data_IF_107038912658
#
_entry.id   IF_107038912658
#
_cell.length_a   1.000
_cell.length_b   1.000
_cell.length_c   1.000
_cell.angle_alpha   90.00
_cell.angle_beta   90.00
_cell.angle_gamma   90.00
#
_symmetry.space_group_name_H-M   'P 1'
#
loop_
_entity.id
_entity.type
_entity.pdbx_description
1 polymer ?
#
# COMPACT_ATOMS: atom_id res chain seq x y z
N UNK A 1 32.25 93.18 74.17
CA UNK A 1 31.67 94.04 72.98
C UNK A 1 32.70 93.18 71.89
N UNK A 2 33.96 92.85 71.80
CA UNK A 2 34.71 92.32 70.77
C UNK A 2 34.19 90.71 70.59
N UNK A 3 33.73 89.88 71.48
CA UNK A 3 32.65 88.54 71.25
C UNK A 3 31.70 88.22 70.41
N UNK A 4 30.87 89.60 70.82
CA UNK A 4 29.29 89.35 70.15
C UNK A 4 30.05 89.79 68.65
N UNK A 5 31.34 90.92 68.29
CA UNK A 5 31.22 91.26 66.92
C UNK A 5 31.73 90.14 65.90
N UNK A 6 32.51 89.23 67.09
CA UNK A 6 33.34 88.27 65.80
C UNK A 6 32.29 86.97 65.71
N UNK A 7 31.04 86.51 67.03
CA UNK A 7 30.28 86.05 66.09
C UNK A 7 29.04 86.46 65.21
N UNK A 8 28.82 87.89 65.41
CA UNK A 8 28.02 88.35 64.43
C UNK A 8 28.85 88.38 62.94
N UNK A 9 30.12 88.50 62.71
CA UNK A 9 30.99 88.31 61.17
C UNK A 9 30.70 86.92 61.75
N UNK A 10 30.94 85.72 62.20
CA UNK A 10 31.00 84.15 61.87
C UNK A 10 29.49 84.15 61.11
N UNK A 11 28.17 84.58 61.50
CA UNK A 11 27.22 84.22 61.71
C UNK A 11 26.72 84.83 59.70
N UNK A 12 27.79 86.14 59.40
CA UNK A 12 27.19 86.60 58.53
C UNK A 12 28.13 86.46 56.82
N UNK A 13 29.24 85.85 57.29
CA UNK A 13 30.05 84.37 57.04
C UNK A 13 28.95 83.34 56.19
N UNK A 14 28.74 82.73 57.50
CA UNK A 14 27.83 81.38 57.48
C UNK A 14 26.81 81.60 56.11
N UNK A 15 25.93 82.83 56.02
CA UNK A 15 24.95 83.01 55.83
C UNK A 15 25.01 83.62 54.28
N UNK A 16 26.40 84.03 54.58
CA UNK A 16 26.67 84.68 52.66
C UNK A 16 26.96 83.25 51.94
N UNK A 17 27.84 82.24 52.41
CA UNK A 17 28.11 81.39 51.90
C UNK A 17 26.51 80.18 51.69
N UNK A 18 25.83 79.90 52.47
CA UNK A 18 24.66 79.72 52.47
C UNK A 18 23.82 80.33 51.58
N UNK A 19 23.96 81.65 51.20
CA UNK A 19 23.02 82.59 50.16
C UNK A 19 23.85 81.98 48.79
N UNK A 20 24.98 82.03 49.00
CA UNK A 20 25.89 81.31 47.47
C UNK A 20 25.54 79.78 46.92
N UNK A 21 25.84 79.32 48.26
CA UNK A 21 25.03 78.12 47.44
C UNK A 21 23.38 77.65 47.30
N UNK A 22 22.94 78.28 47.88
CA UNK A 22 21.36 78.29 46.95
C UNK A 22 21.38 78.90 46.29
N UNK A 23 21.67 80.42 45.53
CA UNK A 23 21.96 80.92 44.13
C UNK A 23 22.34 79.90 42.90
N UNK A 24 23.88 79.27 43.32
CA UNK A 24 24.02 78.34 42.79
C UNK A 24 23.34 76.92 42.57
N UNK A 25 22.88 76.44 43.43
CA UNK A 25 21.96 75.72 43.06
C UNK A 25 20.26 76.09 42.35
N UNK A 26 20.07 77.34 42.40
CA UNK A 26 19.17 77.88 41.70
C UNK A 26 19.73 77.97 40.31
N UNK A 27 20.33 78.29 40.02
CA UNK A 27 21.20 78.44 38.60
C UNK A 27 20.75 77.01 38.01
N UNK A 28 21.09 76.14 38.26
CA UNK A 28 21.34 74.96 38.60
C UNK A 28 19.94 73.99 38.19
N UNK A 29 18.79 74.60 38.47
CA UNK A 29 17.36 74.36 38.05
C UNK A 29 16.93 74.79 36.45
N UNK A 30 17.53 74.14 35.88
CA UNK A 30 16.78 74.85 34.42
C UNK A 30 15.11 73.64 34.63
N UNK A 31 13.91 75.14 34.81
CA UNK A 31 12.83 75.46 34.60
C UNK A 31 12.42 74.92 33.10
N UNK A 32 12.35 73.83 32.84
CA UNK A 32 12.34 73.21 31.23
C UNK A 32 10.59 73.10 31.60
N UNK A 33 9.40 73.46 31.36
CA UNK A 33 7.89 72.47 31.24
C UNK A 33 7.94 71.34 30.26
N UNK A 34 8.23 71.80 28.88
CA UNK A 34 7.97 70.84 27.79
C UNK A 34 8.66 69.71 28.34
N UNK A 35 10.21 69.58 28.70
CA UNK A 35 10.77 68.43 29.11
C UNK A 35 9.95 67.45 30.16
N UNK A 36 9.42 68.68 31.02
CA UNK A 36 8.81 67.37 32.31
C UNK A 36 7.43 67.13 31.63
N UNK A 37 6.90 67.85 30.84
CA UNK A 37 5.60 66.94 29.97
C UNK A 37 5.80 66.12 29.02
N UNK A 38 6.86 66.01 28.29
CA UNK A 38 7.77 64.68 28.30
C UNK A 38 7.79 63.14 28.76
N UNK A 39 8.24 63.91 29.65
CA UNK A 39 8.72 62.96 30.85
C UNK A 39 7.65 62.18 31.71
N UNK A 40 6.72 63.53 32.23
CA UNK A 40 5.37 62.74 32.38
C UNK A 40 4.76 61.58 31.84
N UNK A 41 4.58 62.38 30.15
CA UNK A 41 3.88 61.21 28.73
C UNK A 41 4.94 59.76 28.94
N UNK A 42 5.68 59.77 29.06
CA UNK A 42 6.86 58.21 28.92
C UNK A 42 6.93 57.85 30.36
N UNK A 43 6.61 58.43 31.49
CA UNK A 43 5.85 57.56 32.47
C UNK A 43 4.75 56.63 32.55
N UNK A 44 3.80 57.92 32.12
CA UNK A 44 2.28 57.41 31.82
C UNK A 44 2.38 56.38 30.98
N UNK A 45 3.09 56.42 29.93
CA UNK A 45 3.06 54.83 29.02
C UNK A 45 3.38 54.13 29.87
N UNK A 46 5.16 53.65 30.30
CA UNK A 46 5.01 53.39 30.92
C UNK A 46 4.23 52.39 32.27
N UNK A 47 3.55 52.87 32.54
CA UNK A 47 2.52 53.05 33.69
C UNK A 47 1.52 52.19 33.04
N UNK A 48 0.88 52.60 32.02
CA UNK A 48 -0.27 52.38 30.99
C UNK A 48 0.33 50.24 30.53
N UNK A 49 1.62 50.85 29.80
CA UNK A 49 1.99 49.01 30.02
C UNK A 49 2.39 48.03 30.54
N UNK A 50 2.77 48.39 32.31
CA UNK A 50 2.71 47.83 33.46
C UNK A 50 1.91 47.13 33.66
N UNK A 51 0.70 48.37 33.95
CA UNK A 51 -0.97 47.63 34.02
C UNK A 51 -1.46 46.85 33.15
N UNK A 52 -1.32 46.96 31.91
CA UNK A 52 -1.71 46.25 30.60
C UNK A 52 -1.32 44.87 31.06
N UNK A 53 -0.01 44.86 30.89
CA UNK A 53 0.79 43.37 30.90
C UNK A 53 0.91 43.00 32.21
N UNK A 54 0.97 43.56 33.30
CA UNK A 54 0.63 43.42 34.89
C UNK A 54 2.20 42.54 34.99
N UNK A 55 2.96 43.90 34.60
CA UNK A 55 4.41 43.70 35.05
C UNK A 55 4.76 44.58 36.05
N UNK A 56 5.43 44.54 37.38
CA UNK A 56 6.06 45.28 38.14
C UNK A 56 6.93 46.19 38.07
N UNK A 57 7.59 45.70 37.26
CA UNK A 57 9.01 46.61 36.85
C UNK A 57 9.58 46.99 35.31
N UNK A 58 10.30 47.53 35.09
CA UNK A 58 10.60 47.84 33.75
C UNK A 58 10.99 46.72 32.80
N UNK A 59 12.46 46.18 33.56
CA UNK A 59 12.69 44.79 32.89
C UNK A 59 11.98 43.79 32.97
N UNK A 60 10.53 43.66 33.97
CA UNK A 60 9.76 42.81 33.30
C UNK A 60 9.01 43.05 31.91
N UNK A 61 8.54 44.21 31.70
CA UNK A 61 8.32 44.80 30.68
C UNK A 61 8.90 44.43 29.22
N UNK A 62 10.48 44.92 29.61
CA UNK A 62 11.26 43.98 28.26
C UNK A 62 11.48 42.58 28.29
N UNK A 63 11.43 41.59 29.11
CA UNK A 63 11.73 40.88 28.91
C UNK A 63 10.53 39.93 28.23
N UNK A 64 9.63 40.87 28.59
CA UNK A 64 7.95 40.46 27.57
C UNK A 64 7.96 41.19 26.57
N UNK A 65 8.72 42.09 26.01
CA UNK A 65 9.09 42.41 24.62
C UNK A 65 9.62 41.77 23.85
N UNK A 66 11.10 41.00 24.47
CA UNK A 66 11.46 40.09 23.47
C UNK A 66 10.84 38.59 24.03
N UNK A 67 10.43 38.53 24.64
CA UNK A 67 9.08 37.12 24.47
C UNK A 67 8.48 37.75 23.36
N UNK A 68 7.62 38.10 22.81
CA UNK A 68 6.79 38.34 22.02
C UNK A 68 7.61 38.69 20.78
N UNK A 69 8.56 39.19 20.57
CA UNK A 69 9.45 39.54 19.44
C UNK A 69 10.13 38.05 18.73
N UNK A 70 10.28 37.28 20.18
CA UNK A 70 10.78 35.64 19.65
C UNK A 70 9.08 35.21 19.05
N UNK A 71 7.94 34.71 19.56
CA UNK A 71 7.27 34.71 19.27
C UNK A 71 6.86 34.90 17.80
N UNK A 72 6.53 36.22 17.33
CA UNK A 72 6.79 37.01 16.15
C UNK A 72 7.11 36.09 14.96
N UNK A 73 8.43 36.44 15.39
CA UNK A 73 9.68 35.33 14.67
C UNK A 73 9.43 34.74 14.19
N UNK A 74 8.86 33.53 15.03
CA UNK A 74 8.72 32.25 15.01
C UNK A 74 7.53 31.75 14.21
N UNK A 75 6.57 32.75 13.96
CA UNK A 75 5.06 32.99 13.28
C UNK A 75 5.29 33.14 12.07
N UNK A 76 6.34 34.01 11.77
CA UNK A 76 6.40 34.77 10.37
C UNK A 76 7.44 32.95 9.83
N UNK A 77 8.08 32.36 10.84
CA UNK A 77 9.15 31.57 10.20
C UNK A 77 8.17 30.14 9.83
N UNK A 78 7.30 29.82 10.70
CA UNK A 78 6.15 28.66 10.57
C UNK A 78 5.67 29.68 9.25
N UNK A 79 5.06 30.73 9.17
CA UNK A 79 4.28 30.77 7.49
C UNK A 79 4.88 30.73 6.34
N UNK A 80 6.63 30.88 6.09
CA UNK A 80 7.27 30.60 5.41
C UNK A 80 8.06 29.51 5.42
N UNK A 81 7.17 28.31 6.14
CA UNK A 81 7.63 26.94 6.00
C UNK A 81 6.37 26.25 5.44
N UNK A 82 5.15 26.37 5.88
CA UNK A 82 3.88 26.04 5.50
C UNK A 82 3.92 26.28 4.23
N UNK A 83 4.27 27.58 3.18
CA UNK A 83 4.12 28.03 1.98
C UNK A 83 5.11 27.29 1.47
N UNK A 84 6.88 27.14 1.55
CA UNK A 84 7.49 26.08 1.43
C UNK A 84 7.12 24.81 1.18
N UNK A 85 6.65 23.95 2.05
CA UNK A 85 5.75 22.70 2.27
C UNK A 85 4.97 22.46 1.70
N UNK A 86 3.74 23.30 1.37
CA UNK A 86 3.07 23.24 0.46
C UNK A 86 3.15 23.35 -0.63
N UNK A 87 3.55 23.99 -1.30
CA UNK A 87 4.99 23.95 -2.86
C UNK A 87 5.53 22.52 -2.95
N UNK A 88 5.89 22.12 -1.93
CA UNK A 88 6.67 21.00 -2.24
C UNK A 88 5.74 19.40 -2.25
N UNK A 89 4.78 19.50 -1.26
CA UNK A 89 3.69 18.34 -1.46
C UNK A 89 2.88 18.70 -3.09
N UNK A 90 2.57 20.11 -3.20
CA UNK A 90 2.02 19.87 -4.85
C UNK A 90 3.15 19.43 -5.71
N UNK A 91 4.35 19.34 -5.84
CA UNK A 91 5.42 19.38 -6.73
C UNK A 91 5.73 17.65 -7.06
N UNK A 92 5.12 17.26 -5.66
CA UNK A 92 5.49 15.66 -5.41
C UNK A 92 4.53 14.98 -5.77
N UNK A 93 3.14 15.67 -5.42
CA UNK A 93 1.80 15.17 -5.99
C UNK A 93 1.75 15.04 -7.49
N UNK A 94 1.74 16.27 -7.77
CA UNK A 94 1.75 15.99 -9.41
C UNK A 94 2.84 15.38 -10.25
N UNK A 95 4.17 15.30 -9.69
CA UNK A 95 5.11 14.10 -9.82
C UNK A 95 4.40 12.36 -10.18
N UNK A 96 3.92 12.33 -8.82
CA UNK A 96 3.21 11.16 -8.50
C UNK A 96 1.75 10.78 -9.54
N UNK A 97 1.00 11.75 -9.50
CA UNK A 97 0.04 12.10 -10.63
C UNK A 97 0.67 11.34 -12.17
N UNK A 98 1.51 12.25 -12.27
CA UNK A 98 2.31 11.70 -13.92
C UNK A 98 2.80 10.09 -13.82
N UNK A 99 3.27 9.82 -12.89
CA UNK A 99 3.66 8.21 -12.91
C UNK A 99 2.43 7.42 -12.96
N UNK A 100 1.43 7.98 -12.26
CA UNK A 100 0.49 7.08 -11.87
C UNK A 100 -0.56 6.59 -13.72
N UNK A 101 -0.18 7.93 -14.19
CA UNK A 101 -0.99 8.03 -15.86
C UNK A 101 -0.45 6.92 -16.11
N UNK A 102 1.27 7.31 -16.21
CA UNK A 102 2.21 6.04 -17.11
C UNK A 102 1.67 4.71 -16.80
N UNK A 103 1.72 3.99 -15.79
CA UNK A 103 1.45 3.25 -15.04
C UNK A 103 -0.22 2.57 -15.78
N UNK A 104 -1.16 3.74 -15.23
CA UNK A 104 -2.43 2.96 -15.88
C UNK A 104 -2.52 2.77 -17.23
N UNK A 105 -1.86 3.85 -18.39
CA UNK A 105 -1.73 3.22 -19.81
C UNK A 105 -1.27 2.14 -20.07
N UNK A 106 -0.68 1.59 -19.03
CA UNK A 106 0.43 0.12 -19.34
C UNK A 106 -0.45 -0.85 -18.87
N UNK A 107 -0.77 -0.39 -18.02
CA UNK A 107 -1.96 -1.47 -16.86
C UNK A 107 -3.12 -1.85 -18.04
N UNK A 108 -3.83 -0.51 -19.13
CA UNK A 108 -4.71 -0.68 -19.47
C UNK A 108 -4.49 -1.42 -21.13
N UNK A 109 -3.09 -1.06 -20.78
CA UNK A 109 -2.48 -1.89 -22.26
C UNK A 109 -2.31 -3.76 -22.48
N UNK A 110 -1.69 -3.77 -21.17
CA UNK A 110 -1.53 -4.98 -20.32
C UNK A 110 -3.15 -5.64 -20.22
N UNK A 111 -4.45 -5.13 -19.95
CA UNK A 111 -5.52 -5.64 -19.65
C UNK A 111 -6.16 -6.21 -21.02
N UNK A 112 -5.96 -5.01 -22.02
CA UNK A 112 -6.61 -5.97 -22.91
C UNK A 112 -5.92 -7.43 -23.74
N UNK A 113 -4.75 -7.00 -23.42
CA UNK A 113 -3.82 -8.87 -23.98
C UNK A 113 -4.50 -9.44 -23.14
N UNK A 114 -4.62 -9.55 -21.62
CA UNK A 114 -4.77 -10.58 -20.70
C UNK A 114 -6.42 -11.09 -21.26
N UNK A 115 -7.55 -10.07 -21.47
CA UNK A 115 -9.12 -10.40 -22.05
C UNK A 115 -8.59 -11.28 -22.96
N UNK A 116 -7.69 -10.85 -24.22
CA UNK A 116 -7.81 -12.04 -25.18
C UNK A 116 -7.09 -13.05 -24.99
N UNK A 117 -6.45 -13.05 -24.22
CA UNK A 117 -5.62 -14.55 -23.98
C UNK A 117 -6.76 -15.14 -22.95
N UNK A 118 -7.25 -14.67 -21.98
CA UNK A 118 -8.47 -15.46 -21.25
C UNK A 118 -9.28 -15.96 -22.23
N UNK A 119 -9.79 -15.55 -23.61
CA UNK A 119 -11.06 -15.54 -23.67
C UNK A 119 -9.81 -16.91 -25.04
N UNK A 120 -9.25 -17.00 -25.49
CA UNK A 120 -8.24 -17.98 -26.15
C UNK A 120 -7.90 -19.58 -25.33
N UNK A 121 -8.32 -19.20 -23.95
CA UNK A 121 -7.84 -20.49 -23.07
C UNK A 121 -8.92 -20.91 -22.93
N UNK A 122 -10.28 -20.12 -22.68
CA UNK A 122 -11.27 -20.41 -22.17
C UNK A 122 -12.27 -21.08 -22.52
N UNK A 123 -12.60 -20.74 -24.33
CA UNK A 123 -12.95 -21.68 -25.35
C UNK A 123 -12.83 -22.91 -25.43
N UNK A 124 -11.62 -23.50 -25.89
CA UNK A 124 -11.12 -24.86 -25.51
C UNK A 124 -11.43 -26.14 -24.22
N UNK A 125 -11.58 -24.93 -23.44
CA UNK A 125 -12.41 -25.36 -22.31
C UNK A 125 -13.91 -25.53 -22.07
N UNK A 126 -14.70 -25.63 -23.17
CA UNK A 126 -15.83 -25.77 -22.98
C UNK A 126 -16.90 -24.34 -22.65
N UNK A 127 -16.27 -23.20 -23.03
CA UNK A 127 -16.36 -22.16 -22.62
C UNK A 127 -16.60 -21.32 -24.13
N UNK A 128 -17.53 -21.64 -25.39
CA UNK A 128 -17.66 -21.20 -26.28
C UNK A 128 -17.96 -19.24 -26.13
N UNK A 129 -18.85 -19.10 -25.30
CA UNK A 129 -19.74 -17.34 -25.30
C UNK A 129 -19.04 -17.08 -23.79
N UNK A 130 -17.65 -17.11 -23.65
CA UNK A 130 -16.91 -16.42 -22.49
C UNK A 130 -16.82 -15.12 -22.80
N UNK A 131 -17.34 -13.70 -21.66
CA UNK A 131 -16.63 -13.02 -21.86
C UNK A 131 -15.93 -12.62 -20.16
N UNK A 132 -14.72 -11.98 -20.85
CA UNK A 132 -13.61 -11.59 -19.61
C UNK A 132 -13.82 -10.38 -19.90
N UNK A 133 -14.08 -9.58 -18.83
CA UNK A 133 -13.35 -7.74 -18.93
C UNK A 133 -12.32 -7.53 -17.60
N UNK A 134 -11.53 -6.49 -17.71
CA UNK A 134 -10.77 -6.02 -17.01
C UNK A 134 -11.14 -5.04 -16.50
N UNK A 135 -11.78 -4.61 -15.86
CA UNK A 135 -12.42 -2.81 -15.29
C UNK A 135 -11.74 -2.55 -14.62
N UNK A 136 -11.73 -1.34 -15.10
CA UNK A 136 -10.33 -0.40 -14.59
C UNK A 136 -10.80 1.29 -13.91
N UNK A 137 -10.68 1.66 -12.84
CA UNK A 137 -11.33 2.48 -12.33
C UNK A 137 -10.26 3.49 -11.38
N UNK A 138 -10.72 4.27 -11.19
CA UNK A 138 -9.24 5.20 -10.34
C UNK A 138 -10.09 5.56 -9.12
N UNK A 139 -9.11 5.40 -8.00
CA UNK A 139 -9.38 5.66 -6.69
C UNK A 139 -8.92 7.53 -6.78
N UNK A 140 -9.68 8.62 -5.71
CA UNK A 140 -9.51 9.36 -4.94
C UNK A 140 -8.14 10.09 -4.99
N UNK A 141 -7.66 8.97 -4.69
CA UNK A 141 -5.76 9.35 -3.97
C UNK A 141 -4.65 7.83 -4.34
N UNK A 142 -4.15 8.40 -4.82
CA UNK A 142 -2.58 7.45 -5.33
C UNK A 142 -2.80 7.12 -3.92
N UNK A 143 -2.83 5.73 -4.55
CA UNK A 143 -1.44 4.42 -3.35
C UNK A 143 -0.13 4.24 -3.77
N UNK A 144 0.32 3.32 -3.17
CA UNK A 144 1.81 2.62 -3.13
C UNK A 144 1.82 2.39 -4.29
N UNK A 145 0.38 1.31 -4.84
CA UNK A 145 0.19 1.02 -6.29
C UNK A 145 0.03 1.59 -7.55
N UNK A 146 -0.11 3.24 -7.31
CA UNK A 146 -1.03 3.98 -8.02
C UNK A 146 -2.48 4.12 -7.69
N UNK A 147 -3.00 4.85 -8.64
CA UNK A 147 -4.46 5.31 -8.20
C UNK A 147 -5.75 4.39 -9.13
N UNK A 148 -5.28 3.33 -9.55
CA UNK A 148 -6.20 2.41 -10.59
C UNK A 148 -6.87 1.29 -9.54
N UNK A 149 -8.04 0.90 -9.44
CA UNK A 149 -8.55 -0.04 -9.38
C UNK A 149 -8.76 -1.03 -10.25
N UNK A 150 -8.34 -2.00 -10.03
CA UNK A 150 -9.07 -3.32 -11.17
C UNK A 150 -9.80 -4.33 -10.49
N UNK A 151 -10.85 -4.50 -11.28
CA UNK A 151 -11.45 -5.66 -11.59
C UNK A 151 -11.89 -6.37 -12.93
N UNK A 152 -11.55 -8.00 -12.25
CA UNK A 152 -11.67 -9.30 -12.98
C UNK A 152 -13.27 -9.59 -12.93
N UNK A 153 -13.90 -9.00 -14.10
CA UNK A 153 -15.34 -9.22 -14.67
C UNK A 153 -15.37 -10.88 -15.56
N UNK A 154 -16.04 -11.60 -15.11
CA UNK A 154 -16.63 -12.59 -16.29
C UNK A 154 -18.16 -13.01 -16.33
N UNK A 155 -18.23 -13.71 -17.42
CA UNK A 155 -19.68 -14.15 -17.64
C UNK A 155 -19.15 -15.27 -18.60
N UNK A 156 -19.73 -16.84 -18.43
CA UNK A 156 -19.71 -17.71 -19.04
C UNK A 156 -20.69 -18.11 -20.47
N UNK A 157 -21.61 -17.03 -20.30
CA UNK A 157 -22.74 -16.95 -21.11
C UNK A 157 -22.52 -16.17 -21.99
N UNK A 158 -23.71 -16.10 -23.26
CA UNK A 158 -23.41 -15.29 -23.94
C UNK A 158 -23.98 -13.70 -23.78
N UNK A 159 -25.21 -14.04 -22.65
CA UNK A 159 -26.37 -13.25 -22.49
C UNK A 159 -26.44 -12.78 -20.80
N UNK A 160 -25.17 -13.32 -20.32
CA UNK A 160 -24.91 -13.50 -18.45
C UNK A 160 -24.42 -12.39 -18.07
N UNK A 161 -25.03 -11.43 -17.37
CA UNK A 161 -24.29 -10.12 -16.51
C UNK A 161 -22.48 -9.83 -16.61
N UNK A 162 -22.07 -9.61 -17.12
CA UNK A 162 -20.48 -9.39 -16.33
C UNK A 162 -20.53 -8.98 -15.01
N UNK A 163 -20.32 -10.36 -14.04
CA UNK A 163 -20.04 -10.39 -12.68
C UNK A 163 -18.39 -10.60 -11.78
N UNK A 164 -18.20 -10.13 -10.74
CA UNK A 164 -16.88 -10.00 -10.41
C UNK A 164 -16.66 -11.39 -10.20
N UNK A 165 -15.25 -12.20 -10.60
CA UNK A 165 -14.87 -13.38 -10.86
C UNK A 165 -15.17 -14.37 -8.70
N UNK A 166 -14.89 -13.21 -8.32
CA UNK A 166 -15.25 -13.75 -6.91
C UNK A 166 -16.04 -14.16 -6.51
N UNK A 167 -17.51 -13.50 -7.51
CA UNK A 167 -19.05 -14.05 -6.91
C UNK A 167 -19.62 -14.97 -8.05
N UNK A 168 -18.85 -15.72 -8.73
CA UNK A 168 -19.37 -16.67 -9.75
C UNK A 168 -19.46 -17.29 -8.74
N UNK A 169 -21.03 -18.39 -9.14
CA UNK A 169 -21.52 -19.61 -8.75
C UNK A 169 -20.97 -20.96 -8.83
N UNK A 170 -20.27 -21.37 -10.32
CA UNK A 170 -20.23 -22.54 -10.70
C UNK A 170 -18.70 -23.07 -10.48
N UNK A 171 -18.24 -24.32 -9.10
CA UNK A 171 -17.26 -24.35 -9.19
C UNK A 171 -16.21 -24.60 -10.52
N UNK A 172 -17.03 -25.65 -11.39
CA UNK A 172 -16.19 -26.10 -12.63
C UNK A 172 -15.49 -24.57 -13.19
N UNK A 173 -16.94 -23.69 -13.44
CA UNK A 173 -16.44 -22.51 -13.93
C UNK A 173 -15.32 -21.58 -13.57
N UNK A 174 -14.89 -21.55 -12.19
CA UNK A 174 -14.21 -20.77 -11.50
C UNK A 174 -12.66 -22.03 -11.57
N UNK A 175 -12.69 -23.03 -11.66
CA UNK A 175 -11.89 -24.00 -11.84
C UNK A 175 -10.65 -23.89 -13.00
N UNK A 176 -11.69 -23.46 -14.42
CA UNK A 176 -11.08 -23.22 -15.85
C UNK A 176 -10.25 -22.06 -15.46
N UNK A 177 -11.37 -20.98 -15.70
CA UNK A 177 -11.08 -19.75 -14.89
C UNK A 177 -9.31 -19.56 -14.43
N UNK A 178 -9.47 -19.93 -13.03
CA UNK A 178 -8.10 -20.18 -12.31
C UNK A 178 -7.07 -20.64 -13.21
N UNK A 179 -7.29 -21.90 -13.66
CA UNK A 179 -6.81 -22.83 -14.53
C UNK A 179 -5.68 -21.85 -15.48
N UNK A 180 -6.89 -21.05 -16.12
CA UNK A 180 -6.19 -20.27 -17.08
C UNK A 180 -5.56 -18.88 -16.92
N UNK A 181 -5.76 -18.27 -15.64
CA UNK A 181 -5.14 -16.89 -14.84
C UNK A 181 -3.52 -17.68 -14.83
N UNK A 182 -3.58 -18.66 -13.72
CA UNK A 182 -2.33 -19.51 -13.26
C UNK A 182 -1.81 -19.83 -14.51
N UNK A 183 -2.08 -20.45 -15.87
CA UNK A 183 -1.18 -20.83 -16.83
C UNK A 183 -0.59 -19.30 -17.34
N UNK A 184 -0.92 -18.07 -17.55
CA UNK A 184 -0.69 -16.76 -18.15
C UNK A 184 0.29 -16.77 -17.26
N UNK A 185 0.30 -16.86 -16.02
CA UNK A 185 1.03 -16.02 -15.10
C UNK A 185 1.77 -17.07 -15.01
N UNK A 186 1.97 -17.98 -14.86
CA UNK A 186 3.32 -18.66 -15.16
C UNK A 186 4.19 -18.55 -16.25
N UNK A 187 4.12 -18.36 -17.31
CA UNK A 187 4.38 -17.67 -18.19
C UNK A 187 5.11 -16.31 -18.24
N UNK A 188 4.54 -15.43 -17.25
CA UNK A 188 5.15 -14.04 -17.04
C UNK A 188 6.05 -14.21 -15.76
N UNK A 189 5.89 -14.99 -14.54
CA UNK A 189 6.97 -14.98 -13.75
C UNK A 189 7.62 -16.63 -13.52
N UNK A 190 8.50 -16.65 -12.67
CA UNK A 190 9.43 -17.97 -13.09
C UNK A 190 8.91 -18.48 -11.16
N UNK A 191 7.93 -18.88 -11.18
CA UNK A 191 6.97 -20.00 -10.37
C UNK A 191 7.78 -21.19 -10.20
N UNK A 192 8.61 -21.65 -9.35
CA UNK A 192 9.26 -22.89 -9.29
C UNK A 192 8.29 -23.91 -9.05
N UNK A 193 7.43 -23.95 -8.12
CA UNK A 193 6.19 -25.02 -8.26
C UNK A 193 5.22 -24.83 -8.45
N UNK A 194 3.92 -24.88 -8.64
CA UNK A 194 2.50 -24.81 -8.74
C UNK A 194 1.72 -26.20 -8.18
N UNK A 195 0.93 -25.79 -7.41
CA UNK A 195 -0.05 -26.97 -7.17
C UNK A 195 -1.76 -26.61 -7.07
N UNK A 196 -2.12 -27.47 -8.44
CA UNK A 196 -3.62 -27.54 -8.48
C UNK A 196 -4.43 -28.34 -7.31
N UNK A 197 -5.23 -28.35 -6.74
CA UNK A 197 -5.46 -29.31 -5.92
C UNK A 197 -7.43 -29.36 -5.96
N UNK A 198 -7.83 -30.57 -6.62
CA UNK A 198 -9.09 -30.36 -7.47
C UNK A 198 -9.74 -29.69 -8.22
N UNK A 199 -8.96 -29.00 -8.98
CA UNK A 199 -9.20 -28.24 -10.00
C UNK A 199 -10.00 -28.61 -11.32
N UNK A 200 -10.16 -29.87 -10.97
CA UNK A 200 -11.14 -30.84 -12.28
C UNK A 200 -12.53 -31.13 -11.66
N UNK A 201 -13.15 -30.51 -10.62
CA UNK A 201 -14.32 -30.71 -10.25
C UNK A 201 -15.32 -30.16 -11.23
N UNK A 202 -16.45 -31.09 -11.33
CA UNK A 202 -17.07 -30.75 -12.64
C UNK A 202 -17.28 -30.81 -13.90
N UNK A 203 -15.88 -31.63 -13.92
CA UNK A 203 -14.87 -31.76 -15.22
C UNK A 203 -15.57 -33.12 -15.92
N UNK A 204 -15.24 -33.21 -17.20
CA UNK A 204 -15.18 -34.61 -17.72
C UNK A 204 -14.84 -35.08 -18.91
N UNK A 205 -14.52 -35.61 -19.62
CA UNK A 205 -14.48 -36.26 -20.98
C UNK A 205 -13.01 -35.07 -21.54
N UNK A 206 -13.06 -34.47 -22.68
CA UNK A 206 -12.86 -33.92 -23.65
C UNK A 206 -11.81 -32.55 -22.95
N UNK A 207 -13.32 -32.12 -21.85
CA UNK A 207 -12.33 -30.55 -21.25
C UNK A 207 -11.68 -31.24 -20.40
N UNK A 208 -11.74 -32.22 -19.97
CA UNK A 208 -10.82 -32.68 -18.39
C UNK A 208 -8.80 -32.89 -19.56
N UNK A 209 -9.22 -33.80 -20.87
CA UNK A 209 -8.07 -33.98 -21.94
C UNK A 209 -7.04 -32.65 -22.02
N UNK A 210 -8.39 -31.32 -22.12
CA UNK A 210 -7.82 -29.81 -22.56
C UNK A 210 -6.95 -29.12 -21.55
N UNK A 211 -7.45 -29.18 -20.18
CA UNK A 211 -6.89 -29.07 -18.79
C UNK A 211 -5.80 -29.65 -18.52
N UNK A 212 -5.96 -31.23 -19.20
CA UNK A 212 -4.41 -31.92 -18.64
C UNK A 212 -3.51 -31.39 -19.41
N UNK A 213 -3.85 -30.82 -20.85
CA UNK A 213 -2.74 -30.57 -21.66
C UNK A 213 -2.08 -29.46 -21.63
N UNK A 214 -2.83 -28.09 -20.91
CA UNK A 214 -2.42 -26.94 -19.94
C UNK A 214 -1.26 -27.32 -18.92
N UNK A 215 -1.93 -28.08 -18.16
CA UNK A 215 -1.07 -28.40 -16.89
C UNK A 215 0.07 -29.10 -17.44
N UNK A 216 0.67 -29.82 -18.46
CA UNK A 216 1.58 -30.48 -18.85
C UNK A 216 2.44 -29.46 -20.15
N UNK A 217 1.60 -28.53 -20.50
CA UNK A 217 2.91 -27.73 -21.07
C UNK A 217 3.34 -26.69 -19.92
N UNK A 218 2.47 -26.02 -18.91
CA UNK A 218 3.27 -25.33 -17.91
C UNK A 218 4.45 -26.70 -17.24
N UNK A 219 4.57 -27.83 -17.11
CA UNK A 219 5.80 -28.23 -16.67
C UNK A 219 6.40 -28.42 -17.33
N UNK A 220 6.39 -28.49 -18.87
CA UNK A 220 7.67 -28.55 -19.75
C UNK A 220 8.31 -27.26 -19.76
N UNK A 221 7.93 -26.14 -19.17
CA UNK A 221 8.83 -24.88 -18.82
C UNK A 221 9.35 -24.86 -17.93
N UNK A 222 10.13 -25.83 -17.49
CA UNK A 222 11.14 -26.45 -16.51
C UNK A 222 10.44 -25.66 -14.78
N UNK A 223 9.36 -25.80 -14.88
CA UNK A 223 8.49 -26.04 -13.49
C UNK A 223 7.80 -27.62 -13.35
N UNK A 224 8.23 -27.31 -11.87
CA UNK A 224 7.13 -28.39 -11.22
C UNK A 224 5.68 -27.93 -11.25
N UNK A 225 4.69 -28.75 -12.09
CA UNK A 225 3.39 -29.12 -11.35
C UNK A 225 2.61 -30.14 -10.79
N UNK A 226 2.14 -30.43 -9.49
CA UNK A 226 1.41 -30.65 -9.12
C UNK A 226 -0.11 -30.83 -9.23
N UNK A 227 -0.39 -32.05 -9.50
CA UNK A 227 -2.26 -31.79 -9.62
C UNK A 227 -2.48 -33.12 -8.88
N UNK A 228 -3.72 -32.62 -7.70
CA UNK A 228 -4.53 -33.69 -6.94
C UNK A 228 -5.37 -33.69 -7.48
N UNK A 229 -5.99 -34.72 -8.02
CA UNK A 229 -6.64 -34.98 -9.01
C UNK A 229 -7.78 -36.37 -9.08
N UNK A 230 -8.98 -36.90 -9.34
CA UNK A 230 -10.00 -37.91 -9.43
C UNK A 230 -10.03 -38.13 -11.08
N UNK A 231 -9.66 -37.94 -11.73
CA UNK A 231 -9.52 -37.63 -13.00
C UNK A 231 -8.60 -38.30 -14.03
N UNK A 232 -8.89 -39.89 -14.61
CA UNK A 232 -7.99 -40.52 -15.16
C UNK A 232 -7.10 -39.92 -16.34
N UNK A 233 -8.00 -39.28 -17.08
CA UNK A 233 -7.08 -38.26 -18.05
C UNK A 233 -5.91 -37.13 -17.51
N UNK A 234 -6.73 -36.43 -16.51
CA UNK A 234 -5.37 -35.44 -15.80
C UNK A 234 -3.89 -36.40 -15.47
N UNK A 235 -4.60 -37.59 -14.53
CA UNK A 235 -3.63 -38.77 -13.72
C UNK A 235 -2.87 -38.85 -15.01
N UNK A 236 -3.16 -38.96 -15.82
CA UNK A 236 -2.35 -39.95 -17.07
C UNK A 236 -1.53 -39.27 -17.57
N UNK A 237 -1.71 -37.96 -17.66
CA UNK A 237 -0.30 -36.66 -18.34
C UNK A 237 0.28 -36.46 -17.12
N UNK A 238 0.93 -36.79 -16.12
CA UNK A 238 1.73 -36.92 -15.03
C UNK A 238 2.84 -37.76 -15.52
N UNK A 239 4.22 -36.94 -15.38
CA UNK A 239 5.43 -38.09 -15.63
C UNK A 239 5.50 -38.31 -14.50
N UNK A 240 5.21 -38.09 -13.37
CA UNK A 240 4.97 -39.24 -11.92
C UNK A 240 3.73 -39.65 -11.54
N UNK A 241 3.41 -40.64 -11.19
CA UNK A 241 2.13 -40.54 -10.27
C UNK A 241 2.51 -41.02 -9.27
N UNK A 242 1.61 -40.31 -8.18
CA UNK A 242 1.65 -40.66 -6.68
C UNK A 242 -0.09 -40.95 -6.28
N UNK A 243 -0.12 -41.93 -5.72
CA UNK A 243 -1.42 -42.49 -5.02
C UNK A 243 -1.93 -42.24 -3.48
N UNK A 244 -2.53 -41.85 -2.98
CA UNK A 244 -2.77 -41.45 -1.90
C UNK A 244 -3.66 -42.61 -1.46
N UNK A 245 -3.66 -42.89 -0.70
CA UNK A 245 -4.59 -44.43 0.19
C UNK A 245 -4.62 -44.31 1.60
N UNK A 246 -5.72 -44.86 2.85
CA UNK A 246 -5.79 -44.91 3.42
C UNK A 246 -5.57 -46.09 3.96
N UNK A 247 -5.09 -46.08 5.14
CA UNK A 247 -5.06 -47.32 6.26
C UNK A 247 -5.35 -47.22 7.77
N UNK A 248 -6.59 -48.08 7.50
CA UNK A 248 -7.11 -48.32 8.74
C UNK A 248 -6.40 -49.41 10.07
N UNK A 249 -5.96 -48.65 11.06
CA UNK A 249 -5.75 -49.60 11.76
C UNK A 249 -6.47 -50.13 13.27
N UNK A 250 -6.77 -50.60 14.26
CA UNK A 250 -8.05 -50.50 15.31
C UNK A 250 -7.70 -49.04 15.99
N UNK A 251 -7.31 -48.28 16.38
CA UNK A 251 -6.95 -47.37 16.74
C UNK A 251 -7.37 -45.46 16.04
N UNK A 252 -6.46 -45.68 14.39
CA UNK A 252 -6.63 -44.81 13.81
C UNK A 252 -6.21 -45.16 12.25
N UNK A 253 -6.97 -43.76 11.61
CA UNK A 253 -6.68 -44.23 10.14
C UNK A 253 -5.54 -43.54 9.71
N UNK A 254 -4.60 -43.62 8.87
CA UNK A 254 -3.69 -43.05 8.27
C UNK A 254 -3.30 -42.70 6.93
N UNK A 255 -3.20 -41.49 6.61
CA UNK A 255 -2.83 -41.42 5.14
C UNK A 255 -1.57 -42.03 4.83
N UNK A 256 -1.33 -42.48 3.79
CA UNK A 256 -0.30 -42.76 2.93
C UNK A 256 -0.18 -42.50 1.79
N UNK A 257 1.13 -41.93 0.70
CA UNK A 257 1.05 -41.54 -0.53
C UNK A 257 2.57 -42.67 -0.60
N UNK A 258 2.75 -42.79 -1.90
CA UNK A 258 3.59 -43.77 -2.48
C UNK A 258 3.37 -43.37 -4.12
N UNK A 259 5.16 -43.70 -4.40
CA UNK A 259 5.37 -43.25 -5.94
C UNK A 259 4.59 -44.76 -6.70
N UNK A 260 3.78 -44.91 -7.81
CA UNK A 260 3.70 -46.19 -8.57
C UNK A 260 4.69 -45.89 -9.64
N UNK A 261 4.75 -47.86 -9.85
CA UNK A 261 5.44 -47.95 -11.25
C UNK A 261 4.85 -47.89 -12.37
N UNK A 262 5.35 -47.93 -13.57
CA UNK A 262 4.50 -47.69 -14.73
C UNK A 262 3.81 -48.30 -15.23
N UNK A 263 3.45 -50.17 -14.42
CA UNK A 263 2.99 -51.31 -14.13
C UNK A 263 1.71 -50.42 -13.55
N UNK A 264 2.03 -50.13 -12.26
CA UNK A 264 0.90 -49.89 -11.07
C UNK A 264 -0.03 -48.72 -11.81
N UNK A 265 0.79 -47.91 -12.40
CA UNK A 265 -0.09 -46.43 -13.36
C UNK A 265 -1.17 -47.10 -13.93
N UNK A 266 -0.93 -48.16 -15.13
CA UNK A 266 -1.37 -48.59 -15.86
C UNK A 266 -3.00 -49.21 -15.07
N UNK A 267 -2.48 -49.39 -13.80
CA UNK A 267 -3.95 -50.52 -13.52
C UNK A 267 -4.41 -49.37 -12.03
N UNK A 268 -4.15 -48.64 -11.91
CA UNK A 268 -4.15 -46.98 -11.07
C UNK A 268 -5.47 -46.47 -12.06
N UNK A 269 -5.11 -46.02 -13.25
CA UNK A 269 -5.80 -45.53 -14.27
C UNK A 269 -6.89 -46.58 -14.92
N UNK A 270 -6.68 -47.87 -14.95
CA UNK A 270 -7.86 -48.28 -15.31
C UNK A 270 -8.90 -48.41 -14.09
N UNK A 271 -8.55 -48.90 -12.69
CA UNK A 271 -9.19 -48.35 -11.78
C UNK A 271 -10.29 -47.16 -11.66
N UNK A 272 -9.34 -46.13 -12.30
CA UNK A 272 -10.25 -44.69 -11.87
C UNK A 272 -11.05 -44.79 -13.18
N UNK A 273 -11.03 -45.11 -14.76
CA UNK A 273 -11.72 -45.60 -15.68
C UNK A 273 -13.19 -46.32 -15.29
N UNK A 274 -12.83 -47.41 -14.48
CA UNK A 274 -14.37 -48.92 -14.36
C UNK A 274 -14.73 -48.82 -12.91
N UNK A 275 -13.93 -48.27 -11.70
CA UNK A 275 -14.43 -48.34 -10.56
C UNK A 275 -13.54 -49.65 -9.87
N UNK A 276 -14.41 -50.25 -8.98
CA UNK A 276 -14.01 -51.27 -8.23
C UNK A 276 -13.58 -52.66 -9.32
N UNK A 277 -14.25 -53.02 -10.42
CA UNK A 277 -13.83 -54.41 -11.70
C UNK A 277 -12.70 -53.70 -12.38
N UNK A 278 -11.71 -54.49 -12.68
CA UNK A 278 -10.56 -54.45 -13.55
C UNK A 278 -10.95 -54.93 -14.68
N UNK A 279 -11.04 -54.55 -15.64
CA UNK A 279 -11.85 -54.82 -17.26
C UNK A 279 -10.55 -54.61 -17.77
N UNK A 280 -10.59 -56.03 -19.23
CA UNK A 280 -9.40 -55.69 -19.78
C UNK A 280 -9.72 -54.89 -20.94
N UNK A 281 -10.71 -54.64 -21.10
CA UNK A 281 -11.28 -52.85 -21.97
C UNK A 281 -10.68 -51.73 -21.11
N UNK A 282 -10.99 -52.03 -19.75
CA UNK A 282 -10.34 -50.65 -19.18
C UNK A 282 -8.63 -50.38 -19.00
N UNK A 283 -7.92 -51.78 -19.07
CA UNK A 283 -6.77 -52.34 -18.98
C UNK A 283 -6.05 -51.32 -20.38
N UNK A 284 -6.79 -51.61 -21.58
CA UNK A 284 -6.73 -51.11 -23.02
C UNK A 284 -6.73 -49.65 -23.24
N UNK A 285 -8.15 -49.32 -22.19
CA UNK A 285 -8.21 -47.59 -22.44
C UNK A 285 -7.39 -46.97 -21.32
N UNK A 286 -6.59 -47.20 -20.68
CA UNK A 286 -5.95 -46.95 -19.49
C UNK A 286 -4.24 -46.79 -20.56
N UNK A 287 -4.24 -47.79 -21.06
CA UNK A 287 -2.62 -48.25 -22.06
C UNK A 287 -2.88 -47.06 -23.08
N UNK A 288 -4.26 -46.71 -24.06
CA UNK A 288 -4.11 -46.07 -24.50
C UNK A 288 -3.79 -44.23 -24.00
N UNK A 289 -4.81 -43.87 -23.23
CA UNK A 289 -4.34 -42.77 -22.06
C UNK A 289 -2.78 -42.04 -21.79
N UNK A 290 -2.09 -43.14 -21.62
CA UNK A 290 -0.72 -43.22 -21.13
C UNK A 290 0.32 -43.00 -22.64
N UNK A 291 -0.11 -43.81 -23.62
CA UNK A 291 0.45 -44.00 -24.65
C UNK A 291 0.49 -42.62 -25.79
N UNK A 292 -1.27 -42.22 -25.75
CA UNK A 292 -1.09 -40.46 -26.08
C UNK A 292 -0.52 -39.67 -26.14
N UNK A 293 0.54 -39.72 -25.07
CA UNK A 293 1.62 -39.04 -24.53
C UNK A 293 2.84 -39.32 -25.11
N UNK A 294 3.20 -40.04 -25.98
CA UNK A 294 4.57 -40.45 -26.41
C UNK A 294 4.24 -39.96 -27.99
N UNK A 295 3.41 -40.11 -28.76
CA UNK A 295 2.80 -39.39 -30.12
C UNK A 295 3.16 -37.92 -30.13
N UNK A 296 2.95 -37.66 -28.76
CA UNK A 296 3.00 -36.01 -29.03
C UNK A 296 4.78 -35.31 -28.52
N UNK A 297 5.31 -36.21 -27.97
CA UNK A 297 6.85 -35.69 -27.79
C UNK A 297 8.25 -36.20 -29.05
N UNK A 298 7.52 -37.14 -29.75
CA UNK A 298 8.20 -37.21 -31.05
C UNK A 298 7.81 -36.44 -32.28
N UNK A 299 6.86 -35.64 -32.33
CA UNK A 299 6.21 -34.35 -33.26
C UNK A 299 6.91 -32.93 -32.92
N UNK A 300 7.88 -32.61 -31.89
CA UNK A 300 8.32 -31.91 -32.14
C UNK A 300 10.20 -32.03 -32.16
#
# INVERSE_FOLDING_TARGET
ATELAERLESTYIELKDVSQEVSSQEEDVEFNPDRLEEVNDRLNLIYTLQQKHRATTVEELLALAEEYAAKLAAITSYDERIGELTTLCDTLYNKVRKQAAVLTKARTGAAREVEKQMASRLVPLGMPNVRFQVEMGIRKEPGVHGEDTVNFLFSANKNGSLQNISSVASGGEIARVMLSIKAMIAGAVKLPTIVFDEIDTGVSGEIADRMADIMQEMGEQERQVISITHLPQIAARGRAHYKVYKRDNDMETNSHIRRLTDEERVEEIAHMLSGATLTEAALENAKSLLNSKLELSNSK
#
